data_IF_559966850647
#
_entry.id   IF_559966850647
#
_cell.length_a   1.000
_cell.length_b   1.000
_cell.length_c   1.000
_cell.angle_alpha   90.00
_cell.angle_beta   90.00
_cell.angle_gamma   90.00
#
_symmetry.space_group_name_H-M   'P 1'
#
loop_
_entity.id
_entity.type
_entity.pdbx_description
1 polymer ?
#
# COMPACT_ATOMS: atom_id res chain seq x y z
N UNK A 1 31.56 -6.52 42.44
CA UNK A 1 31.51 -7.66 41.99
C UNK A 1 30.04 -8.11 41.52
N UNK A 2 28.91 -7.68 41.85
CA UNK A 2 27.44 -7.62 41.87
C UNK A 2 26.74 -6.53 41.41
N UNK A 3 27.28 -5.40 40.80
CA UNK A 3 26.71 -4.22 40.21
C UNK A 3 26.53 -4.42 38.77
N UNK A 4 27.22 -5.37 38.43
CA UNK A 4 27.96 -5.13 36.31
C UNK A 4 26.54 -6.05 36.03
N UNK A 5 26.71 -7.33 36.53
CA UNK A 5 25.28 -8.42 36.36
C UNK A 5 24.19 -7.79 36.64
N UNK A 6 23.79 -6.90 37.68
CA UNK A 6 22.43 -6.70 37.35
C UNK A 6 22.01 -5.84 36.61
N UNK A 7 23.31 -4.51 36.11
CA UNK A 7 22.87 -3.82 35.09
C UNK A 7 23.00 -4.00 33.67
N UNK A 8 23.73 -5.02 33.42
CA UNK A 8 23.77 -5.86 32.07
C UNK A 8 22.54 -6.81 32.00
N UNK A 9 21.67 -7.18 32.99
CA UNK A 9 20.86 -8.30 33.25
C UNK A 9 19.87 -7.18 33.09
N UNK A 10 19.57 -5.88 33.47
CA UNK A 10 18.42 -5.17 33.13
C UNK A 10 18.33 -4.29 32.00
N UNK A 11 19.48 -4.32 31.35
CA UNK A 11 19.81 -3.88 29.78
C UNK A 11 18.82 -4.93 29.03
N UNK A 12 19.55 -5.87 29.03
CA UNK A 12 19.20 -7.22 28.10
C UNK A 12 17.83 -7.48 28.33
N UNK A 13 17.11 -7.13 28.97
CA UNK A 13 15.57 -7.28 29.60
C UNK A 13 14.97 -6.53 28.85
N UNK A 14 15.41 -4.86 29.06
CA UNK A 14 14.92 -4.12 28.65
C UNK A 14 14.98 -3.96 26.90
N UNK A 15 16.21 -4.34 26.70
CA UNK A 15 16.44 -4.61 24.81
C UNK A 15 15.30 -5.77 24.27
N UNK A 16 15.22 -6.89 25.12
CA UNK A 16 14.13 -7.91 24.75
C UNK A 16 12.83 -7.16 24.61
N UNK A 17 12.37 -6.70 25.44
CA UNK A 17 11.35 -6.24 25.62
C UNK A 17 10.61 -4.81 24.45
N UNK A 18 11.74 -3.94 24.54
CA UNK A 18 11.73 -3.11 23.46
C UNK A 18 11.42 -3.82 22.29
N UNK A 19 12.42 -4.68 21.75
CA UNK A 19 12.45 -5.84 20.33
C UNK A 19 10.64 -6.35 20.00
N UNK A 20 10.03 -7.00 21.26
CA UNK A 20 8.86 -7.24 21.21
C UNK A 20 7.75 -6.62 20.71
N UNK A 21 7.74 -5.47 21.33
CA UNK A 21 7.36 -4.27 21.14
C UNK A 21 7.28 -3.74 19.76
N UNK A 22 8.70 -3.85 19.00
CA UNK A 22 8.76 -3.20 18.06
C UNK A 22 8.28 -4.37 16.69
N UNK A 23 8.25 -5.32 17.56
CA UNK A 23 7.99 -6.53 16.25
C UNK A 23 6.49 -6.61 16.25
N UNK A 24 5.79 -6.16 17.22
CA UNK A 24 4.17 -6.32 17.46
C UNK A 24 3.97 -4.86 16.92
N UNK A 25 4.79 -4.00 16.65
CA UNK A 25 4.10 -2.62 16.41
C UNK A 25 4.02 -2.87 14.40
N UNK A 26 5.49 -3.55 14.43
CA UNK A 26 5.67 -4.13 12.77
C UNK A 26 4.79 -4.58 12.52
N UNK A 27 4.28 -5.46 13.23
CA UNK A 27 3.25 -6.48 12.59
C UNK A 27 1.74 -6.34 12.25
N UNK A 28 0.98 -5.27 13.95
CA UNK A 28 0.01 -5.07 13.63
C UNK A 28 -0.66 -3.62 13.56
N UNK A 29 0.60 -2.59 13.31
CA UNK A 29 0.03 -1.01 13.29
C UNK A 29 0.64 -0.71 12.29
N UNK A 30 2.11 -0.46 11.69
CA UNK A 30 2.78 -0.13 10.49
C UNK A 30 4.19 -0.64 10.05
N UNK A 31 4.26 -0.84 8.64
CA UNK A 31 5.50 -1.06 8.66
C UNK A 31 5.69 -0.06 6.86
N UNK A 32 7.47 -0.10 7.06
CA UNK A 32 7.97 0.63 6.21
C UNK A 32 8.14 -0.18 4.65
N UNK A 33 7.63 0.60 3.63
CA UNK A 33 7.72 -0.87 2.55
C UNK A 33 7.99 0.23 1.19
N UNK A 34 9.54 0.05 0.60
CA UNK A 34 9.63 -0.22 -0.53
C UNK A 34 8.89 -0.23 -1.37
N UNK A 35 8.44 1.07 -2.65
CA UNK A 35 7.47 0.47 -4.01
C UNK A 35 8.17 0.47 -4.75
N UNK A 36 8.33 -0.95 -5.58
CA UNK A 36 9.14 -0.59 -7.04
C UNK A 36 8.03 -0.71 -8.20
N UNK A 37 8.56 -0.34 -9.58
CA UNK A 37 8.44 0.13 -10.70
C UNK A 37 7.05 0.93 -10.94
N UNK A 38 6.47 1.50 -11.81
CA UNK A 38 5.89 2.48 -12.19
C UNK A 38 4.34 2.62 -12.21
N UNK A 39 3.53 1.53 -11.81
CA UNK A 39 2.13 1.35 -11.97
C UNK A 39 1.10 2.61 -11.19
N UNK A 40 2.19 3.02 -10.36
CA UNK A 40 1.54 3.97 -9.49
C UNK A 40 2.10 5.43 -10.08
N UNK A 41 2.68 5.85 -11.06
CA UNK A 41 3.08 7.02 -11.39
C UNK A 41 2.28 7.62 -11.94
N UNK A 42 1.74 9.19 -11.56
CA UNK A 42 3.12 10.04 -10.55
C UNK A 42 3.01 10.02 -9.48
N UNK A 43 2.00 9.37 -8.73
CA UNK A 43 1.51 9.71 -7.38
C UNK A 43 3.12 8.59 -6.74
N UNK A 44 3.29 7.59 -7.15
CA UNK A 44 4.33 7.08 -6.30
C UNK A 44 5.53 6.79 -7.58
N UNK A 45 7.00 6.78 -7.13
CA UNK A 45 7.89 6.54 -8.43
C UNK A 45 7.98 7.84 -9.68
N UNK A 46 7.47 8.88 -9.49
CA UNK A 46 7.02 9.65 -10.55
C UNK A 46 9.00 9.81 -11.37
N UNK A 47 8.85 9.80 -13.24
CA UNK A 47 9.62 9.72 -13.63
C UNK A 47 10.44 11.39 -13.41
N UNK A 48 11.62 11.11 -13.03
CA UNK A 48 12.44 12.04 -13.03
C UNK A 48 13.73 11.82 -13.41
N UNK A 49 13.83 12.91 -14.63
CA UNK A 49 15.39 12.78 -15.33
C UNK A 49 16.68 13.07 -14.81
N UNK A 50 16.43 13.54 -13.69
CA UNK A 50 17.71 14.11 -12.61
C UNK A 50 17.87 13.05 -11.73
N UNK A 51 17.84 12.29 -11.53
CA UNK A 51 18.79 11.33 -10.23
C UNK A 51 18.64 10.26 -11.08
N UNK A 52 19.31 8.91 -10.73
CA UNK A 52 19.47 7.57 -10.87
C UNK A 52 18.26 6.88 -10.03
N UNK A 53 17.31 5.83 -10.70
CA UNK A 53 16.19 4.97 -10.06
C UNK A 53 16.49 4.83 -8.90
N UNK A 54 17.71 4.18 -8.41
CA UNK A 54 17.84 3.65 -7.08
C UNK A 54 17.65 4.71 -6.01
N UNK A 55 18.25 6.08 -6.01
CA UNK A 55 18.12 6.86 -5.50
C UNK A 55 16.50 7.48 -5.16
N UNK A 56 15.79 7.07 -6.51
CA UNK A 56 13.91 7.81 -6.75
C UNK A 56 13.49 7.19 -5.88
N UNK A 57 13.50 5.99 -5.32
CA UNK A 57 12.89 4.65 -5.10
C UNK A 57 11.73 5.02 -3.40
N UNK A 58 10.44 5.48 -3.79
CA UNK A 58 9.41 5.97 -2.71
C UNK A 58 9.69 4.73 -2.07
N UNK A 59 9.92 5.36 -0.73
CA UNK A 59 9.65 4.19 0.47
C UNK A 59 8.12 4.77 1.21
N UNK A 60 7.27 3.83 1.80
CA UNK A 60 6.00 4.58 2.26
C UNK A 60 5.50 3.80 3.12
N UNK A 61 4.68 4.79 4.19
CA UNK A 61 4.40 4.22 5.12
C UNK A 61 2.67 3.27 5.39
N UNK A 62 2.88 1.93 5.73
CA UNK A 62 2.06 0.70 5.49
C UNK A 62 1.29 0.84 7.10
N UNK A 63 -0.03 1.65 6.97
CA UNK A 63 -0.60 1.38 7.91
C UNK A 63 -1.88 0.05 7.86
N UNK A 64 -1.25 -0.57 9.19
CA UNK A 64 -2.58 -1.87 8.97
C UNK A 64 -3.41 -2.49 10.10
N UNK A 65 -3.59 -1.23 10.59
CA UNK A 65 -5.10 -1.15 11.93
C UNK A 65 -6.27 -1.54 10.83
N UNK A 66 -5.96 -0.69 9.42
CA UNK A 66 -7.37 -0.71 8.68
C UNK A 66 -7.68 -2.05 8.60
N UNK A 67 -7.08 -3.36 8.28
CA UNK A 67 -6.99 -4.35 8.18
C UNK A 67 -8.14 -5.44 9.20
N UNK A 68 -8.05 -5.03 10.48
CA UNK A 68 -8.95 -5.66 11.77
C UNK A 68 -10.25 -5.45 11.44
N UNK A 69 -11.15 -4.12 10.90
CA UNK A 69 -12.27 -3.92 10.51
C UNK A 69 -12.91 -3.77 8.85
N UNK A 70 -11.47 -4.10 8.33
CA UNK A 70 -11.24 -3.71 6.33
C UNK A 70 -11.94 -2.20 6.15
N UNK A 71 -11.73 -1.43 7.37
CA UNK A 71 -11.91 0.63 6.96
C UNK A 71 -11.39 1.02 5.60
N UNK A 72 -11.29 0.29 4.43
CA UNK A 72 -11.27 1.47 3.31
C UNK A 72 -12.08 2.14 2.78
N UNK A 73 -11.74 3.08 1.93
CA UNK A 73 -12.77 4.02 1.31
C UNK A 73 -11.58 4.32 0.13
N UNK A 74 -12.42 4.99 -0.51
CA UNK A 74 -11.93 5.12 -2.01
C UNK A 74 -11.17 5.86 -2.31
N UNK A 75 -10.27 5.77 -3.44
CA UNK A 75 -8.99 6.42 -3.58
C UNK A 75 -7.58 6.02 -2.32
N UNK A 76 -8.23 5.05 -1.44
CA UNK A 76 -7.22 4.65 -0.80
C UNK A 76 -6.12 3.75 -1.59
N UNK A 77 -4.87 4.22 -1.40
CA UNK A 77 -3.58 3.30 -1.91
C UNK A 77 -3.55 2.28 -1.61
N UNK A 78 -3.40 0.74 -1.71
CA UNK A 78 -3.44 -0.14 -0.61
C UNK A 78 -2.14 -1.48 -1.36
N UNK A 79 -1.72 -1.87 -1.01
CA UNK A 79 -0.68 -3.00 -1.08
C UNK A 79 -1.79 -4.52 -0.86
N UNK A 80 -1.57 -5.50 -1.64
CA UNK A 80 -1.87 -6.35 -1.27
C UNK A 80 -1.40 -7.68 -2.64
N UNK A 81 -0.99 -9.25 -1.63
CA UNK A 81 -0.82 -10.16 -2.68
C UNK A 81 -1.24 -10.40 -4.02
N UNK A 82 -0.57 -10.51 -5.12
CA UNK A 82 -1.38 -10.74 -6.16
C UNK A 82 -1.86 -12.05 -6.13
N UNK A 83 -3.21 -11.95 -6.93
CA UNK A 83 -3.81 -13.48 -6.91
C UNK A 83 -3.02 -14.78 -8.00
N UNK A 84 -2.55 -13.84 -9.13
CA UNK A 84 -2.21 -15.03 -9.56
C UNK A 84 -0.26 -15.27 -9.34
N UNK A 85 0.44 -14.19 -8.40
CA UNK A 85 1.37 -14.82 -7.90
C UNK A 85 1.65 -14.08 -6.43
N UNK A 86 1.27 -14.88 -5.48
CA UNK A 86 1.29 -14.69 -3.79
C UNK A 86 2.37 -14.44 -3.59
N UNK A 87 3.73 -14.50 -4.26
CA UNK A 87 4.75 -13.66 -3.83
C UNK A 87 5.22 -12.94 -4.10
N UNK A 88 4.43 -11.99 -4.94
CA UNK A 88 4.85 -10.83 -5.21
C UNK A 88 3.35 -9.99 -5.04
N UNK A 89 3.97 -8.97 -3.93
CA UNK A 89 3.05 -7.60 -3.56
C UNK A 89 3.07 -6.89 -4.78
N UNK A 90 1.28 -6.29 -4.81
CA UNK A 90 1.38 -5.22 -5.74
C UNK A 90 0.61 -4.04 -5.00
N UNK A 91 1.13 -2.68 -5.61
CA UNK A 91 0.39 -1.11 -4.80
C UNK A 91 -0.26 -1.01 -5.79
N UNK A 92 -1.88 -0.72 -5.43
CA UNK A 92 -2.41 -0.29 -6.30
C UNK A 92 -3.56 0.66 -5.75
N UNK A 93 -4.30 1.67 -6.71
CA UNK A 93 -5.59 2.52 -5.94
C UNK A 93 -7.19 2.11 -5.79
N UNK A 94 -8.11 1.79 -4.83
CA UNK A 94 -9.08 1.49 -4.32
C UNK A 94 -10.05 2.91 -5.40
N UNK A 95 -10.58 1.93 -6.73
CA UNK A 95 -11.48 2.46 -7.41
C UNK A 95 -12.70 2.20 -6.54
N UNK A 96 -13.15 1.30 -6.65
CA UNK A 96 -14.71 0.74 -6.40
C UNK A 96 -14.27 -0.53 -4.88
N UNK A 97 -14.82 -0.21 -3.82
CA UNK A 97 -15.58 -1.23 -2.85
C UNK A 97 -16.54 -2.08 -2.97
N UNK A 98 -16.69 -3.00 -2.10
CA UNK A 98 -18.13 -4.11 -2.03
C UNK A 98 -19.61 -3.66 -2.41
N UNK A 99 -20.46 -3.68 -3.47
CA UNK A 99 -21.39 -3.28 -4.21
C UNK A 99 -21.45 -2.67 -4.88
N UNK A 100 -20.34 -1.35 -4.99
CA UNK A 100 -20.11 -0.30 -6.10
C UNK A 100 -20.12 -0.97 -7.52
N UNK A 101 -20.53 -0.19 -8.70
CA UNK A 101 -20.43 -0.79 -10.09
C UNK A 101 -19.50 0.18 -9.99
N UNK A 102 -18.36 -0.37 -11.34
CA UNK A 102 -17.43 0.25 -11.49
C UNK A 102 -16.91 -0.16 -13.44
N UNK A 103 -17.32 0.90 -14.35
CA UNK A 103 -16.93 1.14 -15.44
C UNK A 103 -15.91 0.83 -15.74
N UNK A 104 -15.56 -0.29 -16.87
CA UNK A 104 -14.05 -0.57 -16.89
C UNK A 104 -13.50 0.34 -18.42
N UNK A 105 -12.62 0.80 -17.89
CA UNK A 105 -12.05 1.83 -18.87
C UNK A 105 -11.78 1.29 -20.34
N UNK A 106 -11.78 1.67 -21.40
CA UNK A 106 -12.05 1.17 -22.76
C UNK A 106 -12.63 -0.29 -23.44
N UNK A 107 -13.45 -0.34 -22.03
CA UNK A 107 -14.33 -1.18 -22.67
C UNK A 107 -16.12 -0.70 -22.45
N UNK A 108 -17.35 -1.10 -22.67
CA UNK A 108 -18.83 -1.09 -22.98
C UNK A 108 -19.10 -1.63 -21.34
N UNK A 109 -18.31 -2.39 -20.65
CA UNK A 109 -18.74 -3.60 -19.40
C UNK A 109 -18.64 -2.56 -18.53
N UNK A 110 -19.66 -2.76 -17.33
CA UNK A 110 -19.96 -2.16 -16.34
C UNK A 110 -19.59 -3.75 -15.32
N UNK A 111 -19.02 -3.36 -14.04
CA UNK A 111 -18.71 -4.67 -13.22
C UNK A 111 -19.25 -3.93 -11.83
N UNK A 112 -19.99 -5.27 -11.34
CA UNK A 112 -20.10 -4.96 -10.03
C UNK A 112 -19.58 -5.31 -9.36
N UNK A 113 -18.79 -4.79 -8.34
CA UNK A 113 -17.95 -4.98 -7.52
C UNK A 113 -18.51 -6.42 -6.40
N UNK A 114 -17.97 -7.49 -6.03
CA UNK A 114 -18.93 -8.36 -5.04
C UNK A 114 -18.37 -8.20 -4.36
N UNK A 115 -19.50 -8.85 -2.84
CA UNK A 115 -19.02 -8.64 -1.95
C UNK A 115 -17.97 -8.83 -1.24
N UNK A 116 -17.19 -8.64 -0.31
CA UNK A 116 -15.73 -8.73 0.14
C UNK A 116 -14.26 -8.66 -0.42
N UNK A 117 -14.38 -8.04 -1.67
CA UNK A 117 -13.79 -7.79 -2.69
C UNK A 117 -13.90 -6.13 -2.89
N UNK A 118 -12.76 -5.65 -3.90
CA UNK A 118 -12.87 -4.09 -4.47
C UNK A 118 -11.76 -3.92 -5.59
N UNK A 119 -12.35 -2.96 -6.42
CA UNK A 119 -11.64 -2.98 -7.79
C UNK A 119 -10.39 -1.70 -7.58
N UNK A 120 -8.68 -2.55 -7.46
CA UNK A 120 -8.29 -1.34 -8.16
C UNK A 120 -7.50 -1.40 -9.18
N UNK A 121 -7.03 0.11 -9.26
CA UNK A 121 -6.21 0.53 -10.58
C UNK A 121 -4.72 1.07 -10.04
N UNK A 122 -4.22 0.91 -11.08
CA UNK A 122 -2.43 1.83 -11.17
C UNK A 122 -3.05 3.36 -11.37
N UNK A 123 -2.29 4.10 -10.65
CA UNK A 123 -2.57 5.61 -11.66
C UNK A 123 -1.77 6.01 -12.88
N UNK A 124 -0.81 4.85 -13.25
CA UNK A 124 -0.08 4.72 -14.62
C UNK A 124 -0.64 3.51 -15.31
N UNK A 125 -2.07 3.94 -15.90
CA UNK A 125 -2.78 2.73 -16.28
C UNK A 125 -1.78 1.92 -17.62
N UNK A 126 -1.40 2.82 -18.24
CA UNK A 126 -0.25 2.22 -19.26
C UNK A 126 0.53 1.05 -18.66
N UNK A 127 0.81 1.18 -17.69
CA UNK A 127 2.27 0.06 -17.22
C UNK A 127 1.48 -0.42 -15.91
N UNK A 128 0.56 -0.93 -15.95
CA UNK A 128 -0.41 -1.47 -14.45
C UNK A 128 -1.24 -2.56 -14.74
N UNK A 129 -0.33 -3.64 -13.85
CA UNK A 129 -1.40 -4.99 -13.69
C UNK A 129 -2.54 -4.61 -12.57
N UNK A 130 -3.59 -4.75 -12.77
CA UNK A 130 -4.50 -4.57 -12.09
C UNK A 130 -5.74 -4.89 -12.18
N UNK A 131 -7.11 -4.61 -11.93
CA UNK A 131 -8.60 -5.27 -11.87
C UNK A 131 -9.11 -5.11 -13.22
N UNK A 132 -8.34 -4.64 -14.16
CA UNK A 132 -9.07 -4.42 -15.50
C UNK A 132 -8.29 -5.63 -15.93
N UNK A 133 -7.13 -6.08 -15.42
CA UNK A 133 -6.34 -7.19 -16.52
C UNK A 133 -7.05 -8.93 -15.42
N UNK A 134 -7.07 -8.55 -13.83
CA UNK A 134 -6.71 -9.12 -12.76
C UNK A 134 -9.07 -9.97 -12.59
N UNK A 135 -9.35 -8.89 -12.26
CA UNK A 135 -10.69 -8.71 -11.79
C UNK A 135 -10.67 -8.35 -10.33
N UNK A 136 -12.00 -8.21 -9.93
CA UNK A 136 -12.01 -7.16 -8.27
C UNK A 136 -11.23 -8.49 -7.84
N UNK A 137 -10.50 -7.97 -6.72
CA UNK A 137 -9.31 -8.40 -5.78
C UNK A 137 -10.18 -8.46 -4.15
N UNK A 138 -9.98 -9.79 -3.88
CA UNK A 138 -10.49 -10.03 -2.21
C UNK A 138 -9.70 -9.43 -1.40
N UNK A 139 -10.66 -8.25 -0.32
CA UNK A 139 -10.02 -7.58 0.64
C UNK A 139 -9.40 -8.33 1.22
N UNK A 140 -9.16 -9.46 1.64
CA UNK A 140 -8.38 -10.63 2.59
C UNK A 140 -6.75 -10.79 1.76
N UNK A 141 -6.73 -10.18 0.66
CA UNK A 141 -5.17 -10.03 -0.07
C UNK A 141 -4.57 -8.61 0.60
N UNK A 142 -5.57 -7.59 1.01
CA UNK A 142 -5.04 -6.61 1.01
C UNK A 142 -3.70 -6.44 2.89
N UNK A 143 -2.36 -6.05 2.51
CA UNK A 143 -1.22 -6.19 3.45
C UNK A 143 -1.46 -5.21 4.21
N UNK A 144 -1.75 -4.06 3.98
CA UNK A 144 -2.41 -2.69 4.51
C UNK A 144 -2.39 -1.25 3.22
N UNK A 145 -2.47 -0.44 4.18
CA UNK A 145 -2.71 0.99 2.98
C UNK A 145 -1.61 1.90 3.29
N UNK A 146 -1.09 2.14 2.07
CA UNK A 146 -0.10 3.21 2.44
C UNK A 146 -0.56 4.34 2.54
N UNK A 147 -0.44 5.78 3.56
CA UNK A 147 -0.26 6.73 4.15
C UNK A 147 0.42 7.80 3.63
N UNK A 148 1.45 8.14 3.69
CA UNK A 148 2.81 8.81 3.75
C UNK A 148 3.83 8.20 3.01
N UNK A 149 4.31 8.62 1.75
CA UNK A 149 5.56 8.66 1.87
C UNK A 149 6.74 9.36 2.64
N UNK A 150 7.85 8.72 3.06
CA UNK A 150 8.60 8.46 3.76
C UNK A 150 9.86 8.99 3.48
N UNK A 151 10.47 8.14 2.28
CA UNK A 151 11.45 8.63 1.92
C UNK A 151 11.44 8.33 0.43
N UNK A 152 11.90 8.84 -0.65
CA UNK A 152 13.38 10.20 -0.72
C UNK A 152 12.86 11.32 0.41
N UNK A 153 13.76 12.10 1.48
CA UNK A 153 13.44 13.30 2.18
C UNK A 153 12.23 14.27 1.67
N UNK A 154 12.84 14.67 0.39
CA UNK A 154 12.56 15.46 -0.36
C UNK A 154 11.52 15.43 -1.25
N UNK A 155 10.51 14.09 -0.93
CA UNK A 155 8.97 13.52 -1.37
C UNK A 155 7.90 12.91 0.00
N UNK A 156 8.34 13.52 1.44
CA UNK A 156 7.88 12.81 2.30
C UNK A 156 6.84 13.86 2.26
N UNK A 157 5.17 13.27 2.15
CA UNK A 157 3.90 13.61 1.73
C UNK A 157 2.97 12.35 2.62
N UNK A 158 1.93 13.22 2.82
CA UNK A 158 0.79 12.53 2.83
C UNK A 158 0.33 11.70 1.63
N UNK A 159 0.06 10.57 1.40
CA UNK A 159 -1.22 10.16 0.15
C UNK A 159 -2.26 10.58 0.18
N UNK A 160 -2.49 11.18 -0.53
CA UNK A 160 -3.95 11.52 -1.05
C UNK A 160 -5.35 10.39 -1.13
N UNK A 161 -6.14 9.75 -0.33
CA UNK A 161 -7.13 9.14 -0.99
C UNK A 161 -7.87 9.72 -1.67
N UNK A 162 -7.69 9.99 -3.39
CA UNK A 162 -8.50 10.69 -4.27
C UNK A 162 -8.94 9.62 -5.52
N UNK A 163 -9.68 9.58 -6.32
CA UNK A 163 -10.11 9.29 -6.77
C UNK A 163 -9.56 9.71 -8.27
N UNK A 164 -8.48 9.36 -9.07
CA UNK A 164 -7.85 9.82 -10.40
C UNK A 164 -8.91 10.48 -11.03
N UNK A 165 -8.67 11.89 -11.61
CA UNK A 165 -9.38 12.85 -12.21
C UNK A 165 -9.69 12.12 -13.68
N UNK A 166 -8.87 11.36 -14.23
CA UNK A 166 -8.89 10.30 -15.88
C UNK A 166 -10.09 9.46 -15.36
N UNK A 167 -11.21 9.22 -14.06
CA UNK A 167 -11.94 8.11 -13.90
C UNK A 167 -13.08 9.07 -13.83
N UNK A 168 -13.17 10.38 -13.30
CA UNK A 168 -13.88 11.76 -13.04
C UNK A 168 -14.56 11.80 -14.76
N UNK A 169 -13.78 12.31 -15.55
CA UNK A 169 -14.06 12.43 -16.66
C UNK A 169 -14.45 11.68 -17.73
N UNK A 170 -14.78 10.26 -17.49
CA UNK A 170 -15.40 9.48 -18.10
C UNK A 170 -17.07 8.93 -18.19
N UNK A 171 -17.05 9.41 -16.84
CA UNK A 171 -18.57 9.00 -15.82
C UNK A 171 -19.83 10.21 -16.53
#
# INVERSE_FOLDING_TARGET
MGTYSNFLWSLAKKSLTAGLIAVTISDRLASISPVHGYSMSPTLNPKTNTLPELFSRDYVLMEKLCLQRYRFSHGDVVAFSSPENYKQKLIKRIIGLPGDWVAVPHSYDVVRVPEGHCWVEGDNSANSKDSRSLGPIPLGLICGRATHIVWPPRRISKLESRIPQSRLSSS
#
